data_IF_207325883431
#
_entry.id   IF_207325883431
#
_cell.length_a   1.000
_cell.length_b   1.000
_cell.length_c   1.000
_cell.angle_alpha   90.00
_cell.angle_beta   90.00
_cell.angle_gamma   90.00
#
_symmetry.space_group_name_H-M   'P 1'
#
loop_
_entity.id
_entity.type
_entity.pdbx_description
1 polymer ?
#
# COMPACT_ATOMS: atom_id res chain seq x y z
N UNK A 1 -14.84 3.48 52.46
CA UNK A 1 -14.22 3.91 50.58
C UNK A 1 -14.86 4.70 50.14
N UNK A 2 -15.10 6.00 50.30
CA UNK A 2 -15.97 7.03 50.03
C UNK A 2 -15.98 7.09 48.32
N UNK A 3 -17.58 7.26 48.20
CA UNK A 3 -18.32 7.29 46.62
C UNK A 3 -17.43 8.44 45.78
N UNK A 4 -17.05 9.53 46.62
CA UNK A 4 -15.77 10.29 45.59
C UNK A 4 -14.74 9.46 44.60
N UNK A 5 -14.26 8.07 45.26
CA UNK A 5 -13.59 7.75 44.58
C UNK A 5 -14.38 7.09 43.03
N UNK A 6 -15.46 6.43 42.98
CA UNK A 6 -16.05 5.95 42.37
C UNK A 6 -16.07 6.84 40.89
N UNK A 7 -16.99 8.24 41.35
CA UNK A 7 -16.91 9.11 40.31
C UNK A 7 -15.68 9.53 39.74
N UNK A 8 -14.26 9.59 40.64
CA UNK A 8 -13.33 9.63 39.90
C UNK A 8 -12.69 8.89 38.88
N UNK A 9 -12.76 7.64 39.07
CA UNK A 9 -12.33 6.49 38.37
C UNK A 9 -13.44 6.54 37.09
N UNK A 10 -15.12 6.69 37.17
CA UNK A 10 -15.77 6.63 36.13
C UNK A 10 -15.62 7.99 35.49
N UNK A 11 -15.28 8.80 35.93
CA UNK A 11 -14.62 10.28 34.65
C UNK A 11 -13.83 9.89 34.08
N UNK A 12 -12.78 9.19 34.41
CA UNK A 12 -11.39 9.28 33.53
C UNK A 12 -11.59 8.04 32.62
N UNK A 13 -12.08 6.59 32.92
CA UNK A 13 -12.06 5.25 31.94
C UNK A 13 -13.53 5.92 31.15
N UNK A 14 -14.21 6.83 31.53
CA UNK A 14 -14.99 7.36 30.01
C UNK A 14 -14.30 8.23 29.38
N UNK A 15 -13.58 9.24 29.63
CA UNK A 15 -12.36 10.36 29.09
C UNK A 15 -11.30 9.30 27.86
N UNK A 16 -10.66 8.19 28.85
CA UNK A 16 -10.08 7.05 27.99
C UNK A 16 -10.99 6.51 26.66
N UNK A 17 -11.81 6.21 27.04
CA UNK A 17 -12.70 5.38 26.13
C UNK A 17 -13.20 6.09 25.09
N UNK A 18 -13.82 7.45 24.95
CA UNK A 18 -13.81 8.55 24.11
C UNK A 18 -12.38 8.77 23.24
N UNK A 19 -11.30 9.39 23.75
CA UNK A 19 -9.63 9.13 23.71
C UNK A 19 -9.73 8.10 22.03
N UNK A 20 -10.00 6.91 22.65
CA UNK A 20 -9.57 5.58 21.83
C UNK A 20 -10.97 5.96 20.43
N UNK A 21 -12.16 6.19 20.65
CA UNK A 21 -12.92 5.89 19.32
C UNK A 21 -12.36 7.03 18.77
N UNK A 22 -11.99 8.36 18.92
CA UNK A 22 -11.43 9.53 17.70
C UNK A 22 -10.06 8.86 17.51
N UNK A 23 -9.29 8.05 18.63
CA UNK A 23 -7.63 7.96 17.74
C UNK A 23 -7.64 6.70 16.86
N UNK A 24 -8.72 5.75 16.84
CA UNK A 24 -8.57 4.85 16.11
C UNK A 24 -9.35 4.99 14.53
N UNK A 25 -10.08 5.53 14.13
CA UNK A 25 -10.46 6.00 12.86
C UNK A 25 -9.60 6.84 12.02
N UNK A 26 -9.12 7.82 13.18
CA UNK A 26 -7.40 8.58 12.22
C UNK A 26 -6.63 7.50 12.17
N UNK A 27 -5.96 6.90 12.67
CA UNK A 27 -4.68 5.60 12.50
C UNK A 27 -5.61 4.53 11.27
N UNK A 28 -6.60 4.14 11.46
CA UNK A 28 -7.62 3.57 10.24
C UNK A 28 -6.69 4.13 8.70
N UNK A 29 -7.62 5.58 8.80
CA UNK A 29 -7.46 6.32 7.45
C UNK A 29 -6.10 6.65 6.85
N UNK A 30 -5.23 6.79 8.05
CA UNK A 30 -3.92 7.57 7.60
C UNK A 30 -2.78 5.93 7.05
N UNK A 31 -3.59 4.69 7.67
CA UNK A 31 -3.44 3.55 6.78
C UNK A 31 -3.47 3.16 6.06
N UNK A 32 -4.35 3.62 5.25
CA UNK A 32 -4.91 3.29 4.20
C UNK A 32 -4.76 4.01 2.95
N UNK A 33 -4.84 5.29 3.43
CA UNK A 33 -3.86 6.22 2.24
C UNK A 33 -2.38 6.10 2.21
N UNK A 34 -1.62 5.70 3.02
CA UNK A 34 -0.35 5.35 2.93
C UNK A 34 0.02 4.28 2.32
N UNK A 35 -1.28 3.07 2.22
CA UNK A 35 -0.72 1.44 1.37
C UNK A 35 -1.43 2.21 0.12
N UNK A 36 -2.44 2.80 -0.63
CA UNK A 36 -2.95 2.92 -1.49
C UNK A 36 -1.81 4.47 -2.51
N UNK A 37 -0.84 4.59 -1.70
CA UNK A 37 0.20 5.46 -2.13
C UNK A 37 1.20 4.70 -2.61
N UNK A 38 1.47 3.58 -2.02
CA UNK A 38 2.43 2.43 -2.31
C UNK A 38 2.25 2.07 -3.54
N UNK A 39 0.82 1.74 -3.86
CA UNK A 39 0.63 1.32 -5.39
C UNK A 39 0.29 1.92 -6.30
N UNK A 40 0.63 3.18 -6.15
CA UNK A 40 0.61 4.10 -7.25
C UNK A 40 2.18 3.81 -8.06
N UNK A 41 2.48 2.96 -8.69
CA UNK A 41 3.74 2.82 -9.61
C UNK A 41 2.67 3.33 -10.76
N UNK A 42 2.92 4.20 -11.20
CA UNK A 42 2.43 4.16 -12.60
C UNK A 42 2.47 3.09 -13.76
N UNK A 43 1.09 2.92 -13.95
CA UNK A 43 0.62 1.78 -15.45
C UNK A 43 0.82 2.44 -16.42
N UNK A 44 2.00 1.81 -17.08
CA UNK A 44 2.17 2.14 -18.47
C UNK A 44 0.77 2.03 -19.39
N UNK A 45 0.27 3.47 -19.90
CA UNK A 45 -1.01 3.54 -20.36
C UNK A 45 -0.92 3.31 -21.69
N UNK A 46 -1.89 2.65 -22.42
CA UNK A 46 -2.24 2.06 -23.80
C UNK A 46 -1.74 3.40 -24.76
N UNK A 47 -0.33 2.80 -25.65
CA UNK A 47 0.02 4.11 -26.12
C UNK A 47 1.35 4.65 -26.38
N UNK A 48 1.26 4.14 -24.72
CA UNK A 48 3.22 4.50 -24.57
C UNK A 48 4.12 4.15 -24.84
N UNK A 49 5.16 4.38 -25.75
CA UNK A 49 6.20 3.49 -25.99
C UNK A 49 6.72 2.53 -24.53
N UNK A 50 7.01 1.15 -24.93
CA UNK A 50 7.63 0.43 -24.17
C UNK A 50 8.61 0.43 -23.66
N UNK A 51 8.58 0.82 -22.32
CA UNK A 51 9.91 0.92 -21.38
C UNK A 51 11.20 0.00 -21.73
N UNK A 52 11.87 0.47 -22.21
CA UNK A 52 13.35 -0.18 -22.69
C UNK A 52 13.64 -0.93 -21.53
N UNK A 53 13.46 -1.82 -20.87
CA UNK A 53 13.48 -3.04 -19.40
C UNK A 53 14.72 -4.48 -20.16
N UNK A 54 15.67 -4.52 -19.35
CA UNK A 54 16.36 -5.66 -19.24
C UNK A 54 15.91 -6.47 -18.81
N UNK A 55 15.37 -7.49 -19.15
CA UNK A 55 15.26 -8.83 -18.84
C UNK A 55 16.39 -9.95 -18.23
N UNK A 56 16.84 -10.71 -16.84
CA UNK A 56 17.81 -11.79 -16.98
C UNK A 56 17.06 -13.01 -16.96
N UNK A 57 17.48 -13.68 -18.32
CA UNK A 57 17.11 -14.85 -18.21
C UNK A 57 17.81 -15.64 -18.17
N UNK A 58 17.32 -17.43 -18.01
CA UNK A 58 18.19 -18.21 -17.87
C UNK A 58 19.14 -18.78 -19.33
N UNK A 59 18.70 -18.00 -20.30
CA UNK A 59 19.71 -18.29 -21.24
C UNK A 59 20.84 -16.77 -21.81
N UNK A 60 20.25 -15.65 -20.81
CA UNK A 60 20.97 -14.98 -20.93
C UNK A 60 20.52 -13.13 -20.53
N UNK A 61 20.69 -12.50 -20.95
CA UNK A 61 20.37 -11.07 -21.20
C UNK A 61 19.37 -10.88 -21.94
N UNK A 62 17.88 -10.38 -21.71
CA UNK A 62 16.58 -10.15 -23.08
C UNK A 62 16.61 -8.41 -22.81
N UNK A 63 17.18 -8.17 -23.90
CA UNK A 63 16.94 -6.30 -24.10
C UNK A 63 15.92 -6.19 -24.81
N UNK A 64 14.49 -5.73 -24.56
CA UNK A 64 13.70 -4.87 -24.94
C UNK A 64 14.11 -3.87 -26.27
N UNK A 65 14.93 -3.15 -26.20
CA UNK A 65 15.29 -2.63 -27.78
C UNK A 65 15.86 -3.26 -28.60
N UNK A 66 15.65 -4.77 -28.25
CA UNK A 66 16.60 -5.37 -29.17
C UNK A 66 15.21 -6.26 -30.21
N UNK A 67 14.42 -5.96 -29.25
CA UNK A 67 13.08 -7.04 -30.32
C UNK A 67 12.26 -5.72 -30.70
N UNK A 68 12.59 -4.00 -31.14
CA UNK A 68 12.08 -2.94 -31.92
C UNK A 68 11.32 -4.11 -33.18
N UNK A 69 10.27 -3.93 -33.12
CA UNK A 69 9.76 -4.14 -34.97
C UNK A 69 8.61 -5.07 -34.71
N UNK A 70 9.10 -5.95 -33.71
CA UNK A 70 8.28 -7.37 -33.32
C UNK A 70 7.17 -7.27 -32.30
N UNK A 71 6.09 -7.90 -32.33
CA UNK A 71 5.05 -7.48 -31.29
C UNK A 71 5.54 -8.78 -30.51
N UNK A 72 6.14 -8.45 -28.80
CA UNK A 72 6.71 -9.10 -27.67
C UNK A 72 5.37 -8.95 -26.87
N UNK A 73 5.27 -10.05 -26.05
CA UNK A 73 4.01 -10.43 -25.51
C UNK A 73 4.65 -11.06 -24.11
N UNK A 74 4.37 -10.04 -22.89
CA UNK A 74 4.92 -10.35 -21.49
C UNK A 74 4.10 -11.09 -20.78
N UNK A 75 4.55 -12.36 -19.92
CA UNK A 75 3.77 -12.82 -18.79
C UNK A 75 4.35 -12.94 -17.58
N UNK A 76 3.44 -11.95 -16.36
CA UNK A 76 4.30 -12.24 -15.28
C UNK A 76 3.65 -13.63 -14.57
N UNK A 77 4.16 -14.62 -13.48
CA UNK A 77 3.91 -14.95 -12.54
C UNK A 77 4.23 -14.87 -11.20
N UNK A 78 3.56 -14.59 -10.36
CA UNK A 78 3.86 -14.63 -8.81
C UNK A 78 4.29 -16.34 -8.49
N UNK A 79 5.04 -16.75 -7.19
CA UNK A 79 5.03 -17.62 -6.60
C UNK A 79 4.27 -17.30 -5.69
N UNK A 80 3.13 -17.85 -5.23
CA UNK A 80 2.07 -17.80 -3.98
C UNK A 80 2.74 -18.64 -3.13
#
# INVERSE_FOLDING_TARGET
MSQQYRQWYGSWKSRLLWMTVLFLPMTVVASIVLASGLLQKSGQTNGDLAPDITLATTEGDFHMSEQRGNVVVLYYSFPG
#
